data_IF_717168750052
#
_entry.id   IF_717168750052
#
_cell.length_a   1.000
_cell.length_b   1.000
_cell.length_c   1.000
_cell.angle_alpha   90.00
_cell.angle_beta   90.00
_cell.angle_gamma   90.00
#
_symmetry.space_group_name_H-M   'P 1'
#
loop_
_entity.id
_entity.type
_entity.pdbx_description
1 polymer ?
#
# COMPACT_ATOMS: atom_id res chain seq x y z
N UNK A 1 3.74 4.44 -23.85
CA UNK A 1 3.10 4.12 -24.85
C UNK A 1 1.71 3.57 -24.94
N UNK A 2 0.92 4.39 -25.66
CA UNK A 2 -1.00 3.73 -25.54
C UNK A 2 -1.10 2.39 -25.61
N UNK A 3 -1.81 1.78 -24.91
CA UNK A 3 -1.93 0.30 -24.48
C UNK A 3 -2.86 -0.08 -25.89
N UNK A 4 -3.51 0.87 -26.49
CA UNK A 4 -4.12 0.33 -27.96
C UNK A 4 -3.26 0.01 -29.33
N UNK A 5 -1.71 0.18 -29.35
CA UNK A 5 -0.52 -0.20 -30.21
C UNK A 5 -0.03 -1.31 -30.04
N UNK A 6 -0.19 -1.58 -28.91
CA UNK A 6 0.62 -3.04 -28.23
C UNK A 6 -0.20 -4.36 -28.86
N UNK A 7 -1.48 -4.12 -29.20
CA UNK A 7 -2.36 -5.02 -29.35
C UNK A 7 -2.48 -5.31 -30.78
N UNK A 8 -2.41 -4.39 -31.81
CA UNK A 8 -2.33 -4.43 -33.40
C UNK A 8 -1.37 -5.33 -34.15
N UNK A 9 -0.01 -4.99 -34.01
CA UNK A 9 1.43 -4.87 -34.35
C UNK A 9 2.05 -6.46 -33.50
N UNK A 10 1.77 -7.78 -34.12
CA UNK A 10 2.41 -8.98 -33.74
C UNK A 10 4.50 -8.48 -33.88
N UNK A 11 4.52 -8.45 -35.00
CA UNK A 11 5.92 -7.95 -34.96
C UNK A 11 6.70 -7.25 -33.65
N UNK A 12 5.91 -6.41 -33.86
CA UNK A 12 6.33 -5.23 -32.51
C UNK A 12 6.37 -5.98 -31.02
N UNK A 13 5.21 -6.72 -31.37
CA UNK A 13 5.30 -7.29 -29.81
C UNK A 13 6.47 -8.29 -29.17
N UNK A 14 7.19 -9.26 -30.63
CA UNK A 14 7.71 -10.49 -30.24
C UNK A 14 8.93 -9.27 -30.42
N UNK A 15 9.35 -8.48 -30.85
CA UNK A 15 10.69 -7.66 -30.76
C UNK A 15 10.69 -7.15 -29.31
N UNK A 16 9.36 -6.94 -28.40
CA UNK A 16 9.67 -6.35 -27.40
C UNK A 16 10.23 -7.61 -26.38
N UNK A 17 9.57 -9.08 -26.75
CA UNK A 17 9.74 -9.99 -25.96
C UNK A 17 8.43 -10.19 -24.65
N UNK A 18 8.95 -11.36 -23.96
CA UNK A 18 8.37 -11.54 -22.70
C UNK A 18 8.78 -10.46 -21.97
N UNK A 19 8.01 -10.13 -20.61
CA UNK A 19 8.42 -9.44 -19.85
C UNK A 19 7.43 -8.48 -18.72
N UNK A 20 7.65 -7.36 -18.09
CA UNK A 20 6.58 -7.22 -17.09
C UNK A 20 5.22 -7.30 -17.55
N UNK A 21 4.86 -7.42 -18.61
CA UNK A 21 3.66 -6.99 -19.39
C UNK A 21 3.10 -7.66 -20.60
N UNK A 22 4.09 -8.44 -20.73
CA UNK A 22 4.08 -9.59 -22.51
C UNK A 22 3.95 -10.96 -21.68
N UNK A 23 3.48 -12.14 -22.00
CA UNK A 23 3.80 -13.60 -22.12
C UNK A 23 3.45 -14.12 -23.42
N UNK A 24 4.17 -15.14 -23.68
CA UNK A 24 4.09 -15.46 -25.02
C UNK A 24 3.52 -17.26 -23.70
N UNK A 25 2.68 -17.72 -25.23
CA UNK A 25 2.30 -19.64 -25.02
C UNK A 25 2.11 -20.08 -25.84
N UNK A 26 2.62 -21.21 -26.45
CA UNK A 26 2.34 -21.89 -27.64
C UNK A 26 0.80 -22.37 -27.69
N UNK A 27 0.07 -22.77 -26.63
CA UNK A 27 -1.22 -23.06 -26.10
C UNK A 27 -1.63 -23.00 -24.94
N UNK A 28 -3.00 -22.95 -24.69
CA UNK A 28 -3.16 -23.18 -23.21
C UNK A 28 -3.22 -24.71 -22.25
N UNK A 29 -1.74 -24.29 -21.80
CA UNK A 29 -1.67 -25.04 -20.38
C UNK A 29 -2.31 -25.30 -19.48
N UNK A 30 -2.07 -26.15 -18.41
CA UNK A 30 -2.16 -26.16 -16.79
C UNK A 30 -1.40 -24.67 -15.99
N UNK A 31 -0.74 -24.28 -16.60
CA UNK A 31 -0.14 -22.92 -15.85
C UNK A 31 -0.65 -21.87 -16.08
N UNK A 32 -1.87 -21.67 -17.39
CA UNK A 32 -2.13 -20.53 -17.74
C UNK A 32 -2.95 -19.64 -16.47
N UNK A 33 -3.55 -20.83 -15.81
CA UNK A 33 -4.50 -19.83 -14.83
C UNK A 33 -3.29 -18.84 -13.39
N UNK A 34 -1.98 -19.49 -13.91
CA UNK A 34 -1.22 -18.91 -12.70
C UNK A 34 -0.77 -17.67 -13.48
N UNK A 35 -0.60 -17.47 -14.93
CA UNK A 35 -0.32 -16.26 -15.86
C UNK A 35 -1.40 -15.11 -15.28
N UNK A 36 -2.49 -15.45 -15.42
CA UNK A 36 -3.95 -15.08 -15.19
C UNK A 36 -3.71 -14.21 -13.69
N UNK A 37 -3.12 -14.94 -12.62
CA UNK A 37 -3.48 -14.72 -11.49
C UNK A 37 -2.07 -13.17 -11.18
N UNK A 38 -0.97 -13.52 -11.85
CA UNK A 38 -0.02 -13.17 -11.58
C UNK A 38 0.04 -11.44 -12.38
N UNK A 39 -0.64 -11.43 -13.40
CA UNK A 39 -0.93 -10.09 -14.12
C UNK A 39 -2.00 -9.78 -13.29
N UNK A 40 -2.81 -10.18 -12.71
CA UNK A 40 -3.71 -9.26 -12.00
C UNK A 40 -3.47 -8.58 -10.72
N UNK A 41 -2.68 -9.51 -10.08
CA UNK A 41 -1.94 -8.76 -8.47
C UNK A 41 -1.02 -8.01 -9.02
N UNK A 42 -0.29 -7.87 -10.20
CA UNK A 42 0.95 -6.72 -10.71
C UNK A 42 0.12 -5.47 -11.06
N UNK A 43 0.44 -5.48 -12.16
CA UNK A 43 -0.01 -4.27 -13.24
C UNK A 43 -1.03 -4.48 -14.37
N UNK A 44 -1.39 -5.38 -14.09
CA UNK A 44 -1.82 -6.30 -15.22
C UNK A 44 -0.65 -6.49 -16.52
N UNK A 45 -1.39 -7.28 -17.80
CA UNK A 45 -0.52 -7.54 -19.40
C UNK A 45 -1.24 -7.90 -20.04
N UNK A 46 -0.40 -8.37 -21.05
CA UNK A 46 -1.27 -9.24 -22.51
C UNK A 46 -0.53 -10.67 -21.96
N UNK A 47 -1.44 -11.37 -22.37
CA UNK A 47 -1.07 -13.17 -22.54
C UNK A 47 -1.03 -13.49 -24.15
N UNK A 48 -0.26 -13.76 -24.90
CA UNK A 48 -0.55 -14.12 -26.40
C UNK A 48 -0.31 -16.04 -26.54
N UNK A 49 -1.50 -16.04 -26.95
CA UNK A 49 -1.44 -17.78 -27.20
C UNK A 49 -1.52 -17.83 -28.67
N UNK A 50 -0.52 -18.70 -28.98
CA UNK A 50 -0.36 -19.42 -30.30
C UNK A 50 1.43 -18.75 -30.81
N UNK A 51 2.44 -18.36 -29.41
CA UNK A 51 3.55 -17.64 -29.89
C UNK A 51 4.58 -18.65 -29.10
N UNK A 52 5.62 -19.32 -29.45
CA UNK A 52 6.45 -19.71 -27.98
C UNK A 52 6.87 -18.99 -27.41
N UNK A 53 7.95 -18.93 -26.85
CA UNK A 53 8.93 -18.35 -25.44
C UNK A 53 9.94 -17.34 -27.03
N UNK A 54 10.29 -18.43 -28.00
CA UNK A 54 11.72 -17.78 -28.87
C UNK A 54 10.17 -17.13 -29.81
N UNK A 55 9.60 -16.31 -29.72
CA UNK A 55 9.08 -15.70 -30.52
C UNK A 55 8.49 -16.43 -31.85
N UNK A 56 8.57 -17.14 -31.94
CA UNK A 56 7.82 -17.97 -33.25
C UNK A 56 6.16 -17.82 -33.15
N UNK A 57 5.12 -17.86 -33.93
CA UNK A 57 4.14 -17.82 -34.36
C UNK A 57 3.53 -19.38 -34.67
N UNK A 58 3.32 -19.96 -34.15
CA UNK A 58 2.74 -21.34 -34.18
C UNK A 58 1.19 -20.73 -34.71
N UNK A 59 0.38 -20.25 -34.33
CA UNK A 59 -0.96 -19.69 -33.96
C UNK A 59 -1.69 -20.53 -33.28
N UNK A 60 -3.14 -20.44 -32.83
CA UNK A 60 -3.97 -21.48 -32.67
C UNK A 60 -5.62 -21.25 -33.06
N UNK A 61 -6.10 -22.64 -33.47
CA UNK A 61 -7.48 -22.56 -33.44
C UNK A 61 -8.18 -22.04 -32.51
N UNK A 62 -8.71 -21.07 -33.19
CA UNK A 62 -9.51 -19.99 -32.52
C UNK A 62 -10.90 -20.18 -32.59
N UNK A 63 -11.71 -21.39 -31.69
CA UNK A 63 -13.08 -21.75 -31.46
C UNK A 63 -13.45 -21.15 -30.62
N UNK A 64 -15.00 -21.21 -30.22
CA UNK A 64 -15.93 -20.75 -28.87
C UNK A 64 -15.35 -21.48 -27.73
N UNK A 65 -14.74 -22.62 -28.34
CA UNK A 65 -14.49 -23.25 -27.04
C UNK A 65 -13.09 -23.15 -26.34
N UNK A 66 -12.22 -22.93 -27.02
CA UNK A 66 -11.07 -21.74 -26.33
C UNK A 66 -11.55 -20.83 -25.64
N UNK A 67 -12.33 -19.63 -26.15
CA UNK A 67 -12.54 -18.69 -25.68
C UNK A 67 -13.45 -18.89 -24.02
N UNK A 68 -14.25 -20.10 -24.36
CA UNK A 68 -15.28 -20.37 -23.06
C UNK A 68 -13.87 -20.80 -22.23
N UNK A 69 -13.28 -21.94 -22.33
CA UNK A 69 -12.16 -22.36 -21.69
C UNK A 69 -11.34 -21.46 -20.72
N UNK A 70 -10.84 -20.45 -21.78
CA UNK A 70 -9.68 -19.14 -21.14
C UNK A 70 -11.10 -18.23 -20.09
N UNK A 71 -12.04 -17.74 -20.35
CA UNK A 71 -12.98 -17.02 -19.48
C UNK A 71 -12.85 -18.40 -18.18
N UNK A 72 -13.44 -19.33 -18.50
CA UNK A 72 -14.06 -20.30 -17.11
C UNK A 72 -12.41 -20.24 -15.82
N UNK A 73 -11.00 -20.10 -17.07
CA UNK A 73 -9.76 -20.40 -16.19
C UNK A 73 -10.05 -19.23 -15.38
N UNK A 74 -10.46 -17.97 -15.91
CA UNK A 74 -10.63 -16.43 -15.53
C UNK A 74 -11.28 -16.35 -14.56
N UNK A 75 -12.82 -17.11 -14.26
CA UNK A 75 -13.30 -16.94 -13.48
C UNK A 75 -13.36 -18.11 -12.58
N UNK A 76 -13.04 -19.14 -12.51
CA UNK A 76 -12.68 -19.78 -11.24
C UNK A 76 -11.40 -19.13 -10.75
N UNK A 77 -10.53 -18.16 -10.41
CA UNK A 77 -9.78 -17.29 -10.18
C UNK A 77 -10.26 -17.29 -8.61
N UNK A 78 -9.83 -16.67 -7.27
CA UNK A 78 -10.61 -16.25 -6.07
C UNK A 78 -9.57 -15.24 -6.29
N UNK A 79 -10.32 -13.43 -5.66
CA UNK A 79 -11.46 -13.39 -6.28
C UNK A 79 -11.98 -13.63 -7.67
N UNK A 80 -13.25 -13.68 -9.03
CA UNK A 80 -12.50 -13.94 -10.37
C UNK A 80 -12.36 -12.99 -10.68
N UNK A 81 -11.54 -13.19 -11.71
CA UNK A 81 -10.56 -12.04 -12.52
C UNK A 81 -11.57 -11.45 -14.11
N UNK A 82 -11.40 -10.64 -14.04
CA UNK A 82 -12.09 -10.15 -15.67
C UNK A 82 -10.99 -9.74 -16.53
N UNK A 83 -11.09 -10.67 -17.50
CA UNK A 83 -10.15 -10.68 -19.12
C UNK A 83 -10.94 -10.20 -19.91
N UNK A 84 -10.73 -9.38 -20.87
CA UNK A 84 -10.90 -9.20 -22.05
C UNK A 84 -9.81 -10.33 -23.27
N UNK A 85 -10.63 -10.71 -24.57
CA UNK A 85 -9.67 -11.65 -25.42
C UNK A 85 -10.38 -11.26 -26.84
N UNK A 86 -8.86 -10.92 -27.21
CA UNK A 86 -8.78 -10.44 -29.16
C UNK A 86 -8.12 -11.48 -29.99
N UNK A 87 -8.62 -11.06 -31.07
CA UNK A 87 -7.87 -12.19 -31.71
C UNK A 87 -7.00 -11.24 -32.88
N UNK A 88 -6.10 -11.63 -33.17
CA UNK A 88 -4.61 -11.37 -34.04
C UNK A 88 -4.28 -11.92 -35.16
N UNK A 89 -4.78 -12.32 -36.31
CA UNK A 89 -4.66 -13.18 -37.29
C UNK A 89 -4.62 -14.69 -36.46
N UNK A 90 -4.40 -15.41 -36.57
CA UNK A 90 -4.04 -16.88 -35.53
C UNK A 90 -3.31 -16.79 -34.04
N UNK A 91 -3.56 -15.38 -33.69
CA UNK A 91 -3.21 -15.48 -32.25
C UNK A 91 -4.25 -15.17 -31.39
N UNK A 92 -4.07 -15.80 -30.20
CA UNK A 92 -5.32 -15.08 -29.46
C UNK A 92 -4.69 -13.94 -27.96
N UNK A 93 -5.09 -12.77 -28.35
CA UNK A 93 -4.35 -11.90 -27.07
C UNK A 93 -5.30 -11.80 -26.07
N UNK A 94 -5.42 -12.17 -24.62
CA UNK A 94 -5.86 -12.53 -23.40
C UNK A 94 -5.39 -10.84 -22.55
N UNK A 95 -6.38 -9.66 -22.49
CA UNK A 95 -5.68 -8.09 -21.75
C UNK A 95 -5.87 -9.30 -20.08
N UNK A 96 -4.89 -9.09 -19.52
CA UNK A 96 -5.65 -9.29 -17.85
C UNK A 96 -5.57 -7.60 -17.11
N UNK A 97 -6.48 -7.47 -16.70
CA UNK A 97 -6.02 -5.67 -16.25
C UNK A 97 -5.55 -6.17 -14.72
N UNK A 98 -5.12 -4.97 -14.30
CA UNK A 98 -4.67 -4.58 -13.08
C UNK A 98 -5.86 -5.20 -11.75
N UNK A 99 -5.74 -6.08 -10.73
CA UNK A 99 -6.44 -6.18 -10.34
C UNK A 99 -7.16 -5.04 -9.02
N UNK A 100 -8.62 -4.70 -8.75
CA UNK A 100 -8.71 -3.90 -7.82
C UNK A 100 -9.29 -5.01 -6.27
N UNK A 101 -8.97 -6.02 -6.39
CA UNK A 101 -9.21 -6.89 -4.68
C UNK A 101 -8.37 -7.62 -4.67
N UNK A 102 -7.14 -7.61 -5.00
CA UNK A 102 -5.98 -8.10 -4.62
C UNK A 102 -6.27 -8.14 -3.38
N UNK A 103 -5.24 -9.79 -2.53
CA UNK A 103 -4.78 -10.51 -3.74
C UNK A 103 -5.82 -11.35 -4.13
N UNK A 104 -5.23 -11.81 -5.59
CA UNK A 104 -5.98 -12.71 -6.22
C UNK A 104 -5.10 -14.32 -6.07
N UNK A 105 -5.87 -15.45 -6.01
CA UNK A 105 -5.08 -16.65 -6.32
C UNK A 105 -5.96 -17.43 -7.14
N UNK A 106 -5.47 -18.14 -7.56
CA UNK A 106 -5.80 -19.61 -8.05
C UNK A 106 -5.60 -21.41 -7.27
N UNK A 107 -5.87 -22.03 -8.05
CA UNK A 107 -5.85 -23.53 -7.09
C UNK A 107 -4.47 -23.64 -6.58
N UNK A 108 -3.32 -23.03 -7.59
CA UNK A 108 -1.78 -23.28 -7.09
C UNK A 108 -1.60 -22.67 -6.31
N UNK A 109 -2.49 -21.32 -5.77
CA UNK A 109 -1.84 -20.45 -4.38
C UNK A 109 -1.88 -19.28 -5.25
N UNK A 110 -1.04 -18.06 -4.45
CA UNK A 110 -0.96 -16.70 -5.29
C UNK A 110 0.81 -16.33 -5.93
N UNK A 111 0.42 -15.74 -7.19
CA UNK A 111 0.98 -15.42 -7.97
C UNK A 111 1.21 -14.09 -8.52
N UNK A 112 2.95 -13.60 -8.33
CA UNK A 112 2.66 -12.12 -9.09
C UNK A 112 3.93 -12.12 -9.83
N UNK A 113 3.50 -10.80 -10.82
CA UNK A 113 4.50 -10.80 -12.13
C UNK A 113 5.70 -10.30 -11.46
N UNK A 114 6.98 -9.86 -11.80
CA UNK A 114 7.90 -9.83 -11.66
C UNK A 114 9.00 -9.99 -12.93
N UNK A 115 8.97 -9.03 -13.69
CA UNK A 115 9.62 -8.87 -14.54
C UNK A 115 8.98 -9.80 -15.41
N UNK A 116 9.66 -10.57 -16.62
CA UNK A 116 9.19 -12.01 -17.23
C UNK A 116 8.86 -13.12 -16.49
N UNK A 117 8.83 -13.79 -15.14
CA UNK A 117 8.58 -14.66 -14.53
C UNK A 117 7.20 -14.03 -13.23
N UNK A 118 6.03 -15.55 -13.63
CA UNK A 118 5.09 -15.20 -12.47
C UNK A 118 5.83 -16.27 -11.26
N UNK A 119 6.13 -15.34 -10.36
CA UNK A 119 6.63 -15.86 -9.05
C UNK A 119 5.55 -16.47 -7.30
N UNK A 120 5.91 -17.27 -7.09
CA UNK A 120 4.86 -17.98 -6.15
C UNK A 120 5.06 -16.92 -5.27
N UNK A 121 3.71 -16.37 -4.65
CA UNK A 121 4.24 -15.21 -3.58
C UNK A 121 4.18 -16.31 -1.99
N UNK A 122 5.21 -15.91 -0.97
CA UNK A 122 5.43 -15.57 0.00
C UNK A 122 4.35 -15.82 0.73
N UNK A 123 4.10 -16.46 2.11
CA UNK A 123 3.27 -15.88 3.16
C UNK A 123 3.09 -14.25 3.36
N UNK A 124 4.67 -13.98 3.52
CA UNK A 124 4.66 -12.31 4.05
C UNK A 124 4.30 -11.75 2.77
N UNK A 125 4.43 -11.97 1.65
CA UNK A 125 3.94 -11.30 0.47
C UNK A 125 2.50 -10.74 0.45
N UNK A 126 1.94 -12.05 0.28
CA UNK A 126 0.19 -11.88 0.42
C UNK A 126 -0.17 -11.17 1.76
N UNK A 127 0.33 -10.90 2.76
CA UNK A 127 -0.08 -10.49 3.63
C UNK A 127 0.11 -8.84 3.55
N UNK A 128 1.61 -8.61 2.95
CA UNK A 128 1.76 -6.79 2.20
C UNK A 128 0.94 -6.59 1.50
N UNK A 129 0.42 -7.32 0.31
CA UNK A 129 -0.45 -7.05 -0.53
C UNK A 129 -1.64 -6.54 0.09
N UNK A 130 -2.39 -7.56 0.64
CA UNK A 130 -3.77 -7.38 1.75
C UNK A 130 -3.57 -5.97 2.50
N UNK A 131 -2.33 -5.82 3.03
CA UNK A 131 -2.78 -4.87 3.97
C UNK A 131 -2.40 -3.18 3.10
N UNK A 132 -1.20 -3.63 1.82
CA UNK A 132 -1.55 -2.08 0.73
C UNK A 132 -2.40 -2.05 -0.10
N UNK A 133 -3.11 -3.06 -0.13
CA UNK A 133 -4.49 -3.34 -0.87
C UNK A 133 -6.22 -2.86 0.40
N UNK A 134 -5.56 -3.02 1.23
CA UNK A 134 -6.64 -1.85 2.67
C UNK A 134 -8.02 -3.68 2.73
N UNK A 135 -7.04 -5.13 2.39
CA UNK A 135 -7.95 -5.66 2.72
C UNK A 135 -7.59 -6.68 3.81
N UNK A 136 -6.70 -6.15 4.86
CA UNK A 136 -6.53 -6.32 5.87
C UNK A 136 -6.01 -4.59 6.35
N UNK A 137 -6.58 -4.29 7.30
CA UNK A 137 -6.47 -2.87 8.54
C UNK A 137 -5.75 -3.18 9.75
N UNK A 138 -4.45 -3.05 9.40
CA UNK A 138 -3.71 -3.14 10.62
C UNK A 138 -4.31 -2.44 11.87
N UNK A 139 -4.35 -1.10 11.84
CA UNK A 139 -5.40 -0.45 12.86
C UNK A 139 -6.54 -1.08 13.49
N UNK A 140 -7.35 -1.60 12.75
CA UNK A 140 -8.75 -2.82 13.32
C UNK A 140 -8.10 -3.86 14.10
N UNK A 141 -7.10 -4.68 13.59
CA UNK A 141 -6.51 -5.89 14.27
C UNK A 141 -6.58 -5.31 16.02
N UNK A 142 -6.94 -6.68 16.73
CA UNK A 142 -7.03 -6.80 17.92
C UNK A 142 -5.59 -7.43 18.86
N UNK A 143 -5.09 -6.45 19.75
CA UNK A 143 -3.48 -7.08 20.51
C UNK A 143 -4.39 -7.16 21.67
N UNK A 144 -4.55 -8.60 21.56
CA UNK A 144 -4.88 -9.38 22.74
C UNK A 144 -4.10 -9.55 23.93
N UNK A 145 -2.61 -9.01 24.03
CA UNK A 145 -2.02 -9.08 25.04
C UNK A 145 -2.01 -7.97 26.05
N UNK A 146 -3.03 -6.42 25.15
CA UNK A 146 -2.52 -5.12 25.49
C UNK A 146 -3.97 -5.27 27.09
N UNK A 147 -2.94 -4.71 28.24
CA UNK A 147 -3.70 -4.91 29.22
C UNK A 147 -4.46 -3.45 30.06
N UNK A 148 -5.29 -3.38 30.34
CA UNK A 148 -6.39 -2.15 30.91
C UNK A 148 -5.14 -1.49 31.82
N UNK A 149 -4.09 -1.83 32.64
CA UNK A 149 -2.97 -0.60 33.47
C UNK A 149 -2.34 0.09 32.64
N UNK A 150 -2.15 -0.37 31.10
CA UNK A 150 -1.52 0.58 30.54
C UNK A 150 -1.99 1.43 29.39
N UNK A 151 -3.43 1.31 29.63
CA UNK A 151 -4.53 2.53 29.28
C UNK A 151 -3.90 4.13 29.76
N UNK A 152 -4.04 4.96 29.03
CA UNK A 152 -3.39 6.20 29.66
C UNK A 152 -4.80 7.24 29.56
N UNK A 153 -5.21 7.34 30.23
CA UNK A 153 -6.49 8.34 30.96
C UNK A 153 -6.70 9.57 30.08
N UNK A 154 -5.26 10.37 30.33
CA UNK A 154 -5.30 11.51 30.33
C UNK A 154 -4.62 11.93 28.35
N UNK A 155 -4.03 10.76 27.75
CA UNK A 155 -4.50 10.56 26.33
C UNK A 155 -5.80 10.66 25.84
N UNK A 156 -6.73 9.98 26.89
CA UNK A 156 -7.66 9.53 26.18
C UNK A 156 -8.85 11.12 26.22
N UNK A 157 -8.96 11.90 27.16
CA UNK A 157 -9.05 13.20 27.68
C UNK A 157 -8.93 14.16 26.45
N UNK A 158 -7.18 14.11 26.19
CA UNK A 158 -6.74 15.23 25.50
C UNK A 158 -7.53 14.55 24.39
N UNK A 159 -7.59 13.53 23.79
CA UNK A 159 -8.23 13.34 22.29
C UNK A 159 -9.46 13.83 22.36
N UNK A 160 -10.48 13.59 23.65
CA UNK A 160 -11.76 13.60 23.24
C UNK A 160 -12.04 15.27 23.12
N UNK A 161 -10.95 16.49 23.77
CA UNK A 161 -11.15 17.79 23.87
C UNK A 161 -10.96 17.66 22.56
N UNK A 162 -9.46 17.67 21.81
CA UNK A 162 -9.85 17.95 20.57
C UNK A 162 -10.57 17.54 19.24
N UNK A 163 -11.02 16.44 19.17
CA UNK A 163 -12.18 16.13 18.69
C UNK A 163 -13.52 16.76 18.92
N UNK A 164 -13.67 17.47 19.95
CA UNK A 164 -14.94 18.26 20.75
C UNK A 164 -15.99 17.53 20.86
N UNK A 165 -15.04 15.96 21.36
CA UNK A 165 -16.48 15.45 21.98
C UNK A 165 -16.59 15.36 23.60
N UNK A 166 -17.67 16.13 23.55
CA UNK A 166 -18.42 16.02 24.98
C UNK A 166 -19.25 14.76 25.02
N UNK A 167 -18.98 14.23 25.69
CA UNK A 167 -19.93 12.76 26.53
C UNK A 167 -20.25 12.63 27.95
N UNK A 168 -22.04 11.81 27.49
CA UNK A 168 -22.59 11.75 28.72
C UNK A 168 -22.67 10.07 28.55
N UNK A 169 -21.34 8.81 27.89
CA UNK A 169 -21.44 7.59 27.77
C UNK A 169 -20.77 7.21 28.56
N UNK A 170 -20.78 6.26 29.29
CA UNK A 170 -19.51 5.37 30.03
C UNK A 170 -18.17 5.25 28.60
N UNK A 171 -17.26 5.06 29.86
CA UNK A 171 -15.90 5.41 28.67
C UNK A 171 -16.18 4.15 27.84
N UNK A 172 -16.13 3.09 27.76
CA UNK A 172 -16.18 1.88 27.20
C UNK A 172 -16.75 1.75 25.81
N UNK A 173 -17.53 2.25 26.08
CA UNK A 173 -18.89 2.60 24.81
C UNK A 173 -18.29 3.46 23.87
N UNK A 174 -17.74 4.90 24.44
CA UNK A 174 -16.96 5.43 23.87
C UNK A 174 -15.58 4.69 23.03
N UNK A 175 -14.83 4.54 23.31
CA UNK A 175 -13.91 3.38 22.87
C UNK A 175 -14.26 2.62 21.92
N UNK A 176 -15.95 2.05 22.13
CA UNK A 176 -16.57 1.02 20.95
C UNK A 176 -16.94 1.39 19.77
N UNK A 177 -17.66 3.06 20.07
CA UNK A 177 -18.51 3.71 19.46
C UNK A 177 -16.92 4.20 18.17
N UNK A 178 -16.23 4.67 18.69
CA UNK A 178 -14.36 5.13 18.17
C UNK A 178 -13.57 3.89 17.28
N UNK A 179 -14.49 2.43 17.50
CA UNK A 179 -13.54 1.25 16.90
C UNK A 179 -12.01 0.86 17.72
N UNK A 180 -12.09 1.67 18.78
CA UNK A 180 -10.56 1.14 19.31
C UNK A 180 -10.43 -0.14 20.50
N UNK A 181 -12.05 -0.60 20.89
CA UNK A 181 -12.38 -1.53 21.56
C UNK A 181 -13.55 -2.45 21.29
N UNK A 182 -12.85 -3.47 20.94
CA UNK A 182 -13.72 -4.77 20.69
C UNK A 182 -14.05 -5.67 21.65
N UNK A 183 -14.63 -6.56 21.04
CA UNK A 183 -15.41 -7.69 22.31
C UNK A 183 -14.06 -8.50 23.10
N UNK A 184 -12.91 -8.83 22.16
CA UNK A 184 -11.51 -9.21 21.86
C UNK A 184 -10.69 -8.80 22.91
N UNK A 185 -10.46 -7.46 22.89
CA UNK A 185 -9.74 -6.56 23.57
C UNK A 185 -9.62 -5.18 22.44
N UNK A 186 -9.07 -4.27 22.75
CA UNK A 186 -8.07 -3.43 22.34
C UNK A 186 -7.24 -3.78 20.52
N UNK A 187 -8.01 -2.55 19.67
CA UNK A 187 -7.19 -2.86 18.77
C UNK A 187 -6.01 -1.74 18.25
N UNK A 188 -5.10 -2.29 17.54
CA UNK A 188 -3.74 -1.28 17.30
C UNK A 188 -4.09 -0.10 17.12
N UNK A 189 -5.06 0.71 16.41
CA UNK A 189 -5.26 2.16 16.47
C UNK A 189 -5.51 2.37 18.27
N UNK A 190 -6.07 1.59 19.03
CA UNK A 190 -6.52 1.71 20.25
C UNK A 190 -5.51 1.84 21.13
N UNK A 191 -4.17 1.03 21.01
CA UNK A 191 -3.10 1.10 21.77
C UNK A 191 -2.18 2.53 21.06
N UNK A 192 -2.36 2.68 19.83
CA UNK A 192 -0.95 3.66 19.55
C UNK A 192 -1.69 5.04 19.76
N UNK A 193 -3.00 5.17 19.83
CA UNK A 193 -3.93 6.65 20.56
C UNK A 193 -3.60 6.67 22.18
N UNK A 194 -4.13 5.49 23.00
CA UNK A 194 -4.44 5.61 24.36
C UNK A 194 -3.14 4.68 25.15
N UNK A 195 -2.26 3.74 24.41
CA UNK A 195 -1.31 3.25 25.57
C UNK A 195 -0.25 4.52 26.44
N UNK A 196 0.15 3.74 27.48
CA UNK A 196 0.85 4.67 27.92
C UNK A 196 2.36 4.65 27.33
N UNK A 197 2.87 3.15 26.82
CA UNK A 197 4.22 3.01 25.98
C UNK A 197 3.11 2.02 24.65
N UNK A 198 3.12 2.72 23.74
CA UNK A 198 2.95 1.98 22.48
C UNK A 198 3.65 1.01 21.87
N UNK A 199 5.15 0.96 22.32
CA UNK A 199 6.18 0.86 21.65
C UNK A 199 6.23 -1.03 22.77
N UNK A 200 5.75 -0.80 23.73
CA UNK A 200 5.77 -2.41 24.12
C UNK A 200 4.63 -3.21 23.36
N UNK A 201 3.84 -2.86 22.67
CA UNK A 201 2.84 -3.37 22.09
C UNK A 201 2.99 -3.55 20.23
N UNK A 202 3.49 -2.35 19.83
CA UNK A 202 3.68 -1.76 18.74
C UNK A 202 5.30 -1.68 18.15
N UNK A 203 6.06 -2.21 17.74
CA UNK A 203 7.93 -1.81 17.85
C UNK A 203 7.88 -0.38 16.94
N UNK A 204 6.79 -0.59 15.88
CA UNK A 204 6.99 0.88 15.13
C UNK A 204 6.18 1.92 15.03
N UNK A 205 5.74 1.88 16.97
CA UNK A 205 5.23 3.71 17.06
C UNK A 205 6.21 4.58 17.06
N UNK A 206 7.20 4.19 17.35
CA UNK A 206 8.37 5.31 17.19
C UNK A 206 8.17 6.32 16.21
N UNK A 207 8.54 7.89 16.29
CA UNK A 207 8.78 8.52 15.07
C UNK A 207 10.22 9.40 15.44
N UNK A 208 10.66 9.45 14.21
CA UNK A 208 12.51 9.63 14.23
C UNK A 208 12.33 10.55 13.90
N UNK A 209 12.62 11.56 13.83
CA UNK A 209 13.21 13.07 13.19
C UNK A 209 14.37 13.18 13.16
N UNK A 210 15.22 13.32 12.12
CA UNK A 210 16.21 13.76 11.61
C UNK A 210 16.79 15.07 10.78
N UNK A 211 17.79 15.83 11.10
CA UNK A 211 18.23 17.19 10.32
C UNK A 211 19.78 16.62 9.70
N UNK A 212 19.68 16.99 8.72
CA UNK A 212 20.92 16.30 7.62
C UNK A 212 21.96 18.04 7.38
N UNK A 213 23.05 18.13 7.16
CA UNK A 213 23.78 19.33 7.22
C UNK A 213 23.25 19.54 5.85
N UNK A 214 23.14 18.86 4.83
CA UNK A 214 23.09 18.88 3.64
C UNK A 214 22.12 18.13 2.32
N UNK A 215 21.97 18.00 1.43
CA UNK A 215 21.08 16.87 0.77
C UNK A 215 21.57 15.87 0.18
N UNK A 216 22.90 15.61 0.72
CA UNK A 216 23.56 14.15 0.41
C UNK A 216 23.24 13.21 1.53
N UNK A 217 22.86 13.64 2.90
CA UNK A 217 22.28 13.03 3.80
C UNK A 217 23.40 12.15 4.52
N UNK A 218 24.85 12.75 4.66
CA UNK A 218 25.81 12.28 5.47
C UNK A 218 26.29 12.22 6.98
N UNK A 219 25.81 13.77 7.06
CA UNK A 219 26.41 14.22 8.30
C UNK A 219 24.96 14.54 8.66
N UNK A 220 24.78 14.12 10.24
CA UNK A 220 23.47 14.70 10.78
C UNK A 220 24.25 15.56 11.97
N UNK A 221 22.83 16.46 11.62
CA UNK A 221 23.41 17.66 12.74
C UNK A 221 22.23 17.26 13.92
N UNK A 222 21.54 17.22 13.82
CA UNK A 222 20.06 16.49 15.03
C UNK A 222 19.82 15.27 14.59
N UNK A 223 19.11 14.46 15.59
CA UNK A 223 18.65 13.06 15.73
C UNK A 223 17.72 12.94 17.15
N UNK A 224 15.87 12.86 16.58
CA UNK A 224 15.60 12.75 17.94
C UNK A 224 14.49 11.74 17.55
N UNK A 225 14.03 10.30 18.93
CA UNK A 225 13.27 9.31 18.78
C UNK A 225 12.01 9.46 19.87
N UNK A 226 11.13 9.47 19.29
CA UNK A 226 9.85 9.62 20.45
C UNK A 226 9.04 8.92 20.40
N UNK A 227 8.16 8.11 21.56
CA UNK A 227 6.94 7.55 21.65
C UNK A 227 6.38 8.41 22.45
N UNK A 228 5.26 9.14 21.87
CA UNK A 228 3.86 9.93 22.67
C UNK A 228 2.82 9.28 22.55
N UNK A 229 2.76 8.45 21.52
CA UNK A 229 1.18 7.72 21.05
C UNK A 229 1.14 8.83 19.38
N UNK A 230 0.16 8.34 18.61
CA UNK A 230 0.07 9.13 17.17
C UNK A 230 -0.28 10.82 17.69
N UNK A 231 -0.63 11.27 18.61
CA UNK A 231 -1.15 12.74 18.63
C UNK A 231 0.19 13.60 19.18
N UNK A 232 0.66 12.82 20.40
CA UNK A 232 2.31 13.27 20.93
C UNK A 232 3.08 12.94 19.68
N UNK A 233 3.21 12.12 18.34
CA UNK A 233 4.15 12.08 17.87
C UNK A 233 4.12 13.11 16.70
N UNK A 234 2.92 13.73 16.08
CA UNK A 234 2.53 14.43 15.56
C UNK A 234 2.54 15.66 15.91
N UNK A 235 2.66 16.20 16.92
CA UNK A 235 2.62 17.58 17.51
C UNK A 235 4.22 17.25 17.39
N UNK A 236 5.10 16.52 18.20
CA UNK A 236 6.14 16.47 18.13
C UNK A 236 7.12 16.75 17.08
N UNK A 237 6.75 16.04 16.04
CA UNK A 237 7.37 16.20 14.66
C UNK A 237 6.83 17.80 14.11
N UNK A 238 5.72 18.12 14.24
CA UNK A 238 5.66 19.63 13.60
C UNK A 238 6.37 20.23 14.23
N UNK A 239 6.68 20.70 15.96
CA UNK A 239 7.39 21.29 16.96
C UNK A 239 8.65 20.98 16.01
N UNK A 240 9.26 20.31 15.51
CA UNK A 240 10.52 19.82 15.30
C UNK A 240 10.86 20.53 14.24
N UNK A 241 10.25 20.76 13.46
CA UNK A 241 10.30 21.22 11.51
C UNK A 241 10.07 22.71 12.01
N UNK A 242 9.02 22.81 12.52
CA UNK A 242 8.65 24.76 12.89
C UNK A 242 9.94 24.91 13.71
N UNK A 243 10.84 24.34 14.17
CA UNK A 243 12.17 25.09 14.64
C UNK A 243 13.10 25.45 13.79
N UNK A 244 13.33 24.32 12.72
CA UNK A 244 14.17 23.94 11.73
C UNK A 244 13.79 25.09 10.56
N UNK A 245 12.99 25.04 9.82
CA UNK A 245 12.41 25.71 8.76
C UNK A 245 12.70 27.33 8.61
N UNK A 246 13.33 27.61 7.61
CA UNK A 246 13.79 28.76 7.59
C UNK A 246 12.46 29.12 7.40
N UNK A 247 12.61 30.89 8.23
CA UNK A 247 12.01 32.19 8.00
C UNK A 247 12.12 33.50 7.45
N UNK A 248 11.78 33.77 6.60
CA UNK A 248 11.76 34.69 5.56
C UNK A 248 10.90 36.30 6.09
N UNK A 249 11.82 37.18 6.84
CA UNK A 249 11.66 38.20 7.08
C UNK A 249 11.20 39.37 6.34
N UNK A 250 10.13 40.10 6.07
CA UNK A 250 10.19 41.22 4.97
C UNK A 250 9.83 42.21 6.37
N UNK A 251 10.13 43.71 5.91
CA UNK A 251 9.77 44.53 7.24
C UNK A 251 9.45 45.66 5.86
N UNK A 252 8.01 45.90 6.53
CA UNK A 252 7.41 46.95 5.49
C UNK A 252 6.71 47.87 6.40
N UNK A 253 7.25 49.10 6.79
CA UNK A 253 7.50 50.46 7.82
C UNK A 253 7.73 49.65 9.03
N UNK A 254 6.44 49.80 9.80
CA UNK A 254 6.49 49.52 11.14
C UNK A 254 6.63 48.02 11.55
N UNK A 255 5.83 47.43 10.58
CA UNK A 255 5.43 45.87 10.76
C UNK A 255 6.27 44.89 10.16
N UNK A 256 6.68 43.68 11.17
CA UNK A 256 7.76 42.63 10.86
C UNK A 256 6.39 41.62 10.40
N UNK A 257 6.74 41.34 9.00
CA UNK A 257 6.00 40.06 8.69
C UNK A 257 6.94 38.65 8.34
N UNK A 258 6.34 37.93 8.56
CA UNK A 258 6.75 36.45 9.20
C UNK A 258 6.75 35.64 7.62
N UNK A 259 7.74 34.85 6.86
CA UNK A 259 7.17 34.10 5.82
C UNK A 259 8.13 33.21 6.10
N UNK A 260 7.48 31.83 6.47
CA UNK A 260 8.05 30.95 6.51
C UNK A 260 8.18 29.87 4.78
N UNK A 261 9.23 29.08 4.69
CA UNK A 261 9.76 28.69 3.64
C UNK A 261 8.64 27.96 3.49
N UNK A 262 8.25 27.12 4.45
CA UNK A 262 6.77 26.55 3.84
C UNK A 262 5.77 26.38 4.90
N UNK A 263 4.41 26.34 4.54
CA UNK A 263 3.00 26.95 4.97
C UNK A 263 2.82 25.81 6.38
N UNK A 264 2.83 26.15 7.52
CA UNK A 264 2.61 25.37 8.76
C UNK A 264 1.23 24.07 8.39
N UNK A 265 0.71 24.20 7.57
CA UNK A 265 -0.53 23.64 6.91
C UNK A 265 0.68 22.11 6.59
N UNK A 266 1.11 22.71 5.17
CA UNK A 266 1.38 21.28 4.07
C UNK A 266 2.51 20.92 5.43
N UNK A 267 3.15 20.95 5.90
CA UNK A 267 4.45 19.93 6.64
C UNK A 267 3.29 19.20 7.78
N UNK A 268 2.13 19.60 8.18
CA UNK A 268 1.57 19.25 9.25
C UNK A 268 0.62 17.84 8.49
N UNK A 269 -0.01 18.18 7.12
CA UNK A 269 -0.60 17.19 6.30
C UNK A 269 0.81 16.31 5.73
N UNK A 270 1.68 16.53 5.83
CA UNK A 270 2.91 15.26 4.83
C UNK A 270 3.46 14.91 6.28
N UNK A 271 3.33 15.27 7.48
CA UNK A 271 3.60 14.28 8.67
C UNK A 271 2.07 13.53 8.63
N UNK A 272 1.03 13.26 8.90
CA UNK A 272 0.00 13.20 9.21
C UNK A 272 -0.23 11.90 8.05
N UNK A 273 -0.12 12.28 6.95
CA UNK A 273 0.02 11.41 5.89
C UNK A 273 1.05 10.43 5.95
N UNK A 274 1.66 11.20 6.33
CA UNK A 274 3.29 9.89 7.00
C UNK A 274 3.67 8.67 8.04
N UNK A 275 2.31 9.06 8.61
CA UNK A 275 1.79 8.26 9.34
C UNK A 275 0.58 7.25 9.67
N UNK A 276 0.25 7.08 8.40
CA UNK A 276 -0.59 5.93 7.81
C UNK A 276 -0.72 4.96 8.19
N UNK A 277 -1.34 3.89 9.08
CA UNK A 277 -1.70 2.44 9.82
C UNK A 277 -0.95 1.22 8.87
N UNK A 278 -1.00 1.66 7.71
CA UNK A 278 0.10 0.63 6.65
C UNK A 278 1.84 0.89 6.69
N UNK A 279 2.01 1.93 7.43
CA UNK A 279 3.62 1.78 7.48
C UNK A 279 4.11 1.38 8.99
N UNK A 280 2.69 1.18 10.09
CA UNK A 280 3.15 0.63 11.38
C UNK A 280 3.74 -0.81 11.09
N UNK A 281 3.73 -1.26 10.14
CA UNK A 281 3.82 -3.04 9.47
C UNK A 281 5.76 -2.94 9.61
N UNK A 282 5.95 -1.72 8.25
CA UNK A 282 7.00 -1.82 8.07
C UNK A 282 8.03 -1.07 8.62
N UNK A 283 9.16 -1.98 9.40
CA UNK A 283 10.39 -1.43 9.92
C UNK A 283 10.89 0.22 9.11
N UNK A 284 10.39 0.59 8.17
CA UNK A 284 10.27 1.84 7.89
C UNK A 284 10.06 2.86 8.63
N UNK A 285 10.99 3.73 9.66
CA UNK A 285 10.51 4.99 10.34
C UNK A 285 10.34 6.00 9.21
N UNK A 286 9.66 6.96 10.04
CA UNK A 286 8.99 7.66 9.27
C UNK A 286 10.41 8.50 9.15
N UNK A 287 11.02 9.17 8.23
CA UNK A 287 12.06 9.57 8.11
C UNK A 287 11.11 11.19 7.37
N UNK A 288 11.51 12.19 8.05
CA UNK A 288 11.24 13.54 8.02
C UNK A 288 12.81 14.34 7.50
N UNK A 289 12.28 14.54 6.03
CA UNK A 289 13.68 15.07 5.51
C UNK A 289 13.32 17.21 5.77
N UNK A 290 14.56 17.84 6.02
CA UNK A 290 14.35 18.89 5.80
C UNK A 290 15.00 19.67 4.80
#
# INVERSE_FOLDING_TARGET
MSKKLILNNLNAIIELGEGQFIEFKEALDKNFQKEVVAFANASGGVIYLGITDAGIIKGVEITNRLKSQIQDIAYNCDPSILISIHQIESVVAIEVKEGNNKPYSCSTGFFMRMGANSQKMTRNDILSLAIKTGKVRYDEQVCSNFDWKDFDEEKFEYYLKLAGISYNLPKEELLRNLRVLTNEGFTNAGILYFSKDPYKYIISSKIRCIHFSDNIRIDILDKKVVDRGIIGNIEFAVGYLKERVSIRYEITDIKRKEFPEYPLAAYREAIVNSIHPVRYKSYEALRLYS
#
